data_IF_705291288378
#
_entry.id   IF_705291288378
#
_cell.length_a   1.000
_cell.length_b   1.000
_cell.length_c   1.000
_cell.angle_alpha   90.00
_cell.angle_beta   90.00
_cell.angle_gamma   90.00
#
_symmetry.space_group_name_H-M   'P 1'
#
loop_
_entity.id
_entity.type
_entity.pdbx_description
1 polymer ?
#
# COMPACT_ATOMS: atom_id res chain seq x y z
N UNK A 1 23.72 -21.92 31.74
CA UNK A 1 23.10 -21.67 30.48
C UNK A 1 22.83 -20.38 30.32
N UNK A 2 23.69 -19.89 29.53
CA UNK A 2 23.19 -18.13 29.51
C UNK A 2 22.35 -17.34 28.13
N UNK A 3 21.01 -17.41 29.08
CA UNK A 3 19.52 -16.89 28.25
C UNK A 3 20.83 -15.57 27.61
N UNK A 4 20.68 -15.72 26.18
CA UNK A 4 20.40 -14.88 25.43
C UNK A 4 19.89 -13.60 26.00
N UNK A 5 20.25 -12.34 26.32
CA UNK A 5 19.23 -11.10 26.34
C UNK A 5 19.47 -10.98 24.98
N UNK A 6 17.45 -10.92 24.34
CA UNK A 6 17.65 -10.90 23.04
C UNK A 6 17.10 -9.25 23.47
N UNK A 7 17.96 -8.12 23.23
CA UNK A 7 17.37 -7.05 23.21
C UNK A 7 15.87 -6.68 22.50
N UNK A 8 14.89 -5.78 23.57
CA UNK A 8 13.62 -5.50 22.52
C UNK A 8 13.78 -4.90 21.15
N UNK A 9 13.40 -5.31 20.09
CA UNK A 9 13.85 -4.71 18.90
C UNK A 9 13.31 -2.57 19.28
N UNK A 10 14.26 -2.24 19.28
CA UNK A 10 13.63 -0.88 19.38
C UNK A 10 13.86 0.10 17.88
N UNK A 11 13.41 -1.10 17.40
CA UNK A 11 13.74 -0.87 15.63
C UNK A 11 12.48 -0.14 15.06
N UNK A 12 12.68 1.37 14.55
CA UNK A 12 12.12 2.03 14.37
C UNK A 12 12.28 2.34 13.12
N UNK A 13 12.11 2.86 11.86
CA UNK A 13 12.44 2.64 10.28
C UNK A 13 13.49 3.53 10.41
N UNK A 14 14.67 2.86 9.55
CA UNK A 14 15.87 3.01 9.67
C UNK A 14 16.15 5.19 9.32
N UNK A 15 16.23 6.00 10.15
CA UNK A 15 16.01 7.54 9.42
C UNK A 15 16.84 7.95 8.62
N UNK A 16 18.22 7.09 8.18
CA UNK A 16 18.98 7.50 7.27
C UNK A 16 18.26 7.11 5.69
N UNK A 17 17.46 6.09 5.77
CA UNK A 17 17.12 5.26 4.66
C UNK A 17 15.97 6.27 4.02
N UNK A 18 15.03 6.92 5.59
CA UNK A 18 13.75 7.74 5.12
C UNK A 18 14.39 9.31 4.63
N UNK A 19 15.40 9.61 5.05
CA UNK A 19 16.44 10.65 4.72
C UNK A 19 16.70 10.88 3.04
N UNK A 20 17.57 9.64 3.13
CA UNK A 20 17.29 9.40 1.33
C UNK A 20 16.26 9.21 0.32
N UNK A 21 15.16 8.41 0.83
CA UNK A 21 13.70 8.26 -0.20
C UNK A 21 13.12 9.82 0.01
N UNK A 22 13.47 10.67 1.10
CA UNK A 22 12.64 12.14 0.75
C UNK A 22 13.67 13.24 -0.14
N UNK A 23 14.97 12.70 0.12
CA UNK A 23 16.13 13.53 -1.03
C UNK A 23 15.44 12.96 -2.12
N UNK A 24 14.79 11.91 -2.61
CA UNK A 24 15.19 11.19 -4.22
C UNK A 24 13.89 12.13 -5.05
N UNK A 25 13.04 13.04 -3.99
CA UNK A 25 12.42 14.04 -4.67
C UNK A 25 12.97 15.72 -5.14
N UNK A 26 13.10 15.60 -6.52
CA UNK A 26 14.20 16.96 -6.81
C UNK A 26 13.76 18.00 -6.28
N UNK A 27 12.84 18.38 -5.51
CA UNK A 27 11.90 19.43 -4.72
C UNK A 27 12.66 19.77 -3.49
N UNK A 28 13.31 18.67 -2.70
CA UNK A 28 14.23 18.43 -1.54
C UNK A 28 15.50 18.62 -1.46
N UNK A 29 15.78 19.79 -1.17
CA UNK A 29 17.26 20.15 -1.13
C UNK A 29 17.22 19.61 0.46
N UNK A 30 17.16 20.66 1.77
CA UNK A 30 17.31 20.39 2.84
C UNK A 30 16.24 19.82 3.88
N UNK A 31 16.51 19.16 4.80
CA UNK A 31 15.68 18.13 5.80
C UNK A 31 15.61 18.63 7.14
N UNK A 32 14.78 18.88 7.73
CA UNK A 32 15.58 19.27 9.00
C UNK A 32 14.84 18.31 10.14
N UNK A 33 15.31 18.28 11.39
CA UNK A 33 15.81 17.16 12.08
C UNK A 33 14.56 16.83 12.31
N UNK A 34 13.43 17.83 12.72
CA UNK A 34 12.18 17.88 13.11
C UNK A 34 11.17 17.01 11.72
N UNK A 35 11.10 17.81 10.54
CA UNK A 35 10.54 17.05 9.64
C UNK A 35 10.84 15.63 9.41
N UNK A 36 12.15 15.26 9.77
CA UNK A 36 12.41 13.71 9.70
C UNK A 36 11.97 12.53 10.57
N UNK A 37 12.32 13.40 12.08
CA UNK A 37 11.48 12.62 12.91
C UNK A 37 10.04 12.29 12.60
N UNK A 38 8.85 13.29 12.33
CA UNK A 38 7.84 13.20 12.04
C UNK A 38 7.33 12.26 10.65
N UNK A 39 8.19 12.32 9.95
CA UNK A 39 8.09 11.38 8.47
C UNK A 39 8.45 10.14 8.89
N UNK A 40 9.54 9.63 9.66
CA UNK A 40 9.53 8.73 9.75
C UNK A 40 8.57 7.89 10.85
N UNK A 41 7.97 8.91 11.80
CA UNK A 41 6.78 8.45 12.32
C UNK A 41 5.80 8.22 11.51
N UNK A 42 4.99 9.11 10.97
CA UNK A 42 4.34 8.98 9.80
C UNK A 42 4.67 8.03 9.01
N UNK A 43 5.36 7.55 8.50
CA UNK A 43 5.73 6.17 7.72
C UNK A 43 5.35 4.71 8.97
N UNK A 44 5.81 4.68 9.63
CA UNK A 44 5.61 3.58 10.55
C UNK A 44 4.53 3.34 10.74
N UNK A 45 3.98 4.76 11.36
CA UNK A 45 1.87 4.83 11.21
C UNK A 45 1.12 4.05 9.79
N UNK A 46 1.43 4.68 8.85
CA UNK A 46 1.28 4.07 7.46
C UNK A 46 1.26 2.63 7.16
N UNK A 47 2.75 2.15 7.51
CA UNK A 47 2.69 0.60 7.23
C UNK A 47 1.83 0.26 8.35
N UNK A 48 1.82 0.39 9.43
CA UNK A 48 0.28 -0.38 10.16
C UNK A 48 -1.01 -0.54 9.90
N UNK A 49 -1.23 0.99 9.94
CA UNK A 49 -2.66 1.09 8.74
C UNK A 49 -3.00 0.09 7.79
N UNK A 50 -1.63 0.08 7.00
CA UNK A 50 -2.20 -0.35 5.51
C UNK A 50 -2.15 -1.88 6.07
N UNK A 51 -1.21 -2.33 6.60
CA UNK A 51 -1.23 -3.93 6.96
C UNK A 51 -2.78 -4.11 8.64
N UNK A 52 -3.20 -3.67 8.64
CA UNK A 52 -4.13 -3.74 9.37
C UNK A 52 -5.34 -3.71 8.26
N UNK A 53 -5.73 -2.57 7.70
CA UNK A 53 -6.73 -2.02 6.59
C UNK A 53 -7.05 -4.25 5.93
N UNK A 54 -5.26 -4.18 5.42
CA UNK A 54 -5.69 -5.24 4.54
C UNK A 54 -5.92 -6.68 5.57
N UNK A 55 -5.33 -6.86 6.88
CA UNK A 55 -5.83 -8.22 7.48
C UNK A 55 -7.28 -8.07 7.39
N UNK A 56 -8.01 -6.89 7.64
CA UNK A 56 -9.47 -7.34 7.96
C UNK A 56 -10.36 -7.42 6.64
N UNK A 57 -9.70 -7.71 5.85
CA UNK A 57 -9.92 -7.85 4.47
C UNK A 57 -9.70 -9.53 3.84
N UNK A 58 -8.89 -10.27 4.95
CA UNK A 58 -8.43 -11.23 5.00
C UNK A 58 -8.43 -12.17 6.36
N UNK A 59 -8.83 -11.97 6.91
CA UNK A 59 -9.27 -12.18 8.42
C UNK A 59 -7.98 -13.10 9.08
N UNK A 60 -6.80 -13.31 8.28
CA UNK A 60 -5.72 -14.29 8.99
C UNK A 60 -4.21 -13.63 8.75
N UNK A 61 -4.10 -13.14 7.53
CA UNK A 61 -2.74 -13.51 6.90
C UNK A 61 -3.09 -11.76 5.77
N UNK A 62 -1.88 -10.87 5.85
CA UNK A 62 -1.87 -9.81 5.06
C UNK A 62 -1.46 -10.67 3.16
N UNK A 63 -2.57 -10.13 2.64
CA UNK A 63 -2.50 -10.75 1.22
C UNK A 63 -2.21 -9.98 0.18
N UNK A 64 -1.94 -9.85 -0.91
CA UNK A 64 -2.02 -9.33 -1.83
C UNK A 64 -3.33 -8.77 -2.53
N UNK A 65 -3.93 -9.93 -2.72
CA UNK A 65 -5.47 -9.32 -2.92
C UNK A 65 -5.90 -8.41 -2.01
N UNK A 66 -5.88 -8.86 -0.55
CA UNK A 66 -6.83 -7.85 0.94
C UNK A 66 -6.13 -6.24 0.31
N UNK A 67 -4.68 -6.45 0.19
CA UNK A 67 -4.09 -4.90 0.16
C UNK A 67 -4.46 -4.07 -1.45
N UNK A 68 -4.43 -4.91 -2.75
CA UNK A 68 -4.95 -4.13 -3.97
C UNK A 68 -6.88 -4.13 -3.39
N UNK A 69 -7.57 -4.69 -2.94
CA UNK A 69 -8.99 -4.30 -2.68
C UNK A 69 -8.61 -2.94 -1.85
N UNK A 70 -8.14 -2.83 -0.87
CA UNK A 70 -7.91 -1.75 0.47
C UNK A 70 -7.54 -0.38 -0.49
N UNK A 71 -6.65 -0.68 -1.68
CA UNK A 71 -6.10 0.50 -2.25
C UNK A 71 -7.48 0.80 -3.49
N UNK A 72 -7.80 -0.27 -3.75
CA UNK A 72 -9.21 0.37 -4.62
C UNK A 72 -10.65 1.16 -4.12
N UNK A 73 -10.72 0.53 -2.42
CA UNK A 73 -11.77 0.98 -2.02
C UNK A 73 -11.65 2.35 -1.02
N UNK A 74 -10.44 3.18 -0.79
CA UNK A 74 -9.73 4.19 0.11
C UNK A 74 -9.02 5.04 -0.26
N UNK A 75 -9.89 6.01 -1.09
CA UNK A 75 -9.00 7.50 -1.02
C UNK A 75 -7.89 7.97 -0.62
N UNK A 76 -7.61 7.37 0.57
CA UNK A 76 -6.47 7.75 0.78
C UNK A 76 -5.01 6.58 0.35
N UNK A 77 -5.33 5.46 0.35
CA UNK A 77 -4.29 4.79 -0.68
C UNK A 77 -4.69 4.76 -2.20
N UNK A 78 -5.28 5.42 -2.47
CA UNK A 78 -4.91 5.79 -3.93
C UNK A 78 -3.78 6.10 -4.84
N UNK A 79 -2.90 6.57 -4.17
CA UNK A 79 -1.35 6.54 -4.84
C UNK A 79 -0.73 5.45 -4.84
N UNK A 80 -1.21 4.34 -4.17
CA UNK A 80 -0.52 3.20 -4.38
C UNK A 80 -1.13 2.48 -5.95
N UNK A 81 -2.05 2.79 -6.41
CA UNK A 81 -2.86 1.99 -7.54
C UNK A 81 -2.07 1.24 -8.30
N UNK A 82 -1.06 2.54 -8.99
CA UNK A 82 0.09 1.59 -9.77
C UNK A 82 1.21 1.15 -9.13
N UNK A 83 1.27 1.03 -8.16
CA UNK A 83 2.27 -0.13 -7.64
C UNK A 83 1.31 -1.65 -7.07
N UNK A 84 0.37 -1.57 -6.64
CA UNK A 84 -0.50 -2.51 -6.41
C UNK A 84 -1.48 -2.28 -7.06
N UNK A 85 -1.54 -3.48 -8.13
CA UNK A 85 -2.93 -3.27 -9.32
C UNK A 85 -3.94 -4.74 -8.82
N UNK A 86 -5.07 -4.44 -8.81
CA UNK A 86 -5.77 -5.44 -8.70
C UNK A 86 -5.47 -6.32 -9.87
N UNK A 87 -5.60 -7.46 -9.95
CA UNK A 87 -5.68 -8.28 -10.42
C UNK A 87 -6.69 -9.12 -11.24
N UNK A 88 -7.12 -8.83 -12.47
CA UNK A 88 -8.04 -9.34 -12.82
C UNK A 88 -7.39 -9.90 -14.22
N UNK A 89 -8.53 -11.54 -14.07
CA UNK A 89 -7.73 -12.46 -15.16
C UNK A 89 -8.52 -12.08 -16.64
N UNK A 90 -7.77 -11.82 -17.57
CA UNK A 90 -7.50 -11.90 -18.67
C UNK A 90 -9.02 -12.38 -19.26
N UNK A 91 -9.40 -13.53 -18.98
CA UNK A 91 -10.77 -13.95 -19.37
C UNK A 91 -11.98 -13.60 -19.09
N UNK A 92 -11.80 -13.27 -17.58
CA UNK A 92 -13.00 -12.82 -17.17
C UNK A 92 -13.28 -11.24 -17.22
N UNK A 93 -11.77 -10.51 -18.08
CA UNK A 93 -12.29 -9.01 -18.68
C UNK A 93 -12.66 -9.02 -20.22
N UNK A 94 -12.26 -10.31 -21.04
CA UNK A 94 -12.51 -10.05 -21.82
C UNK A 94 -13.97 -10.47 -21.96
N UNK A 95 -14.63 -11.09 -20.84
CA UNK A 95 -15.88 -11.59 -20.85
C UNK A 95 -16.55 -10.54 -20.37
N UNK A 96 -16.22 -9.66 -19.70
CA UNK A 96 -17.08 -8.10 -19.11
C UNK A 96 -17.06 -7.52 -20.79
N UNK A 97 -16.52 -7.43 -21.41
CA UNK A 97 -16.44 -6.59 -22.41
C UNK A 97 -17.35 -7.70 -23.12
N UNK A 98 -17.19 -8.39 -23.84
CA UNK A 98 -18.48 -8.75 -24.48
C UNK A 98 -20.23 -8.70 -23.97
N UNK A 99 -20.31 -8.94 -22.51
CA UNK A 99 -21.83 -8.31 -21.64
C UNK A 99 -21.98 -7.11 -22.02
N UNK A 100 -20.78 -6.31 -21.78
CA UNK A 100 -21.16 -4.48 -21.69
C UNK A 100 -21.38 -4.32 -23.18
N UNK A 101 -21.27 -4.99 -24.16
CA UNK A 101 -21.48 -4.77 -25.61
C UNK A 101 -22.71 -5.79 -26.27
N UNK A 102 -23.00 -6.53 -25.60
CA UNK A 102 -24.41 -7.38 -25.57
C UNK A 102 -25.46 -6.37 -25.05
N UNK A 103 -25.33 -5.67 -23.91
CA UNK A 103 -26.08 -4.72 -23.25
C UNK A 103 -26.41 -3.83 -23.92
N UNK A 104 -25.10 -2.96 -24.12
CA UNK A 104 -25.81 -1.66 -25.39
C UNK A 104 -25.95 -2.20 -26.55
N UNK A 105 -25.90 -3.57 -27.43
CA UNK A 105 -27.03 -3.87 -28.46
C UNK A 105 -28.17 -3.79 -27.74
N UNK A 106 -28.90 -4.67 -26.91
CA UNK A 106 -30.12 -4.96 -26.23
C UNK A 106 -30.74 -3.53 -25.98
N UNK A 107 -30.40 -2.59 -25.32
CA UNK A 107 -30.27 -0.94 -24.91
C UNK A 107 -30.59 -0.52 -26.22
N UNK A 108 -29.92 -0.30 -27.04
CA UNK A 108 -30.05 0.03 -28.66
C UNK A 108 -31.04 -0.30 -29.03
N UNK A 109 -32.09 -1.61 -29.03
CA UNK A 109 -33.64 -2.35 -29.69
C UNK A 109 -34.29 -1.80 -29.49
#
# INVERSE_FOLDING_TARGET
MTEKDQKPFSGGLPTARIRTIMKSSPEIDVISQASLHLITKATELFVHALAQEAHKKSGKDVTYSGLAQVVEEHDSFQFLSDILPQKVKVRDFYQSLQEEAEDENMAAS
#
